data_IF_879497455939
#
_entry.id   IF_879497455939
#
_cell.length_a   1.000
_cell.length_b   1.000
_cell.length_c   1.000
_cell.angle_alpha   90.00
_cell.angle_beta   90.00
_cell.angle_gamma   90.00
#
_symmetry.space_group_name_H-M   'P 1'
#
loop_
_entity.id
_entity.type
_entity.pdbx_description
1 polymer ?
#
# COMPACT_ATOMS: atom_id res chain seq x y z
N UNK A 1 -3.18 12.01 2.17
CA UNK A 1 -4.70 11.68 2.92
C UNK A 1 -4.70 12.45 3.68
N UNK A 2 -5.77 13.49 3.36
CA UNK A 2 -6.43 14.21 4.75
C UNK A 2 -5.40 14.99 5.99
N UNK A 3 -4.96 15.81 5.62
CA UNK A 3 -4.37 16.66 6.63
C UNK A 3 -5.69 17.43 7.39
N UNK A 4 -6.75 17.54 6.98
CA UNK A 4 -8.12 18.40 7.24
C UNK A 4 -8.58 17.79 8.39
N UNK A 5 -8.46 16.13 8.58
CA UNK A 5 -8.78 15.49 9.62
C UNK A 5 -7.91 15.48 10.94
N UNK A 6 -7.08 16.04 11.00
CA UNK A 6 -5.67 16.36 11.85
C UNK A 6 -5.59 17.74 12.09
N UNK A 7 -5.22 18.60 10.97
CA UNK A 7 -6.17 20.01 11.57
C UNK A 7 -7.52 20.14 12.22
N UNK A 8 -8.55 19.80 12.14
CA UNK A 8 -9.87 19.73 12.82
C UNK A 8 -9.41 19.41 14.55
N UNK A 9 -9.31 18.38 14.42
CA UNK A 9 -8.94 17.76 15.53
C UNK A 9 -8.07 18.35 16.45
N UNK A 10 -6.79 18.92 16.03
CA UNK A 10 -6.28 19.73 16.98
C UNK A 10 -6.89 21.10 17.43
N UNK A 11 -7.97 21.74 16.57
CA UNK A 11 -8.70 22.78 16.70
C UNK A 11 -10.02 22.17 17.97
N UNK A 12 -10.12 21.38 17.65
CA UNK A 12 -11.26 20.94 18.95
C UNK A 12 -10.84 20.83 19.90
N UNK A 13 -9.59 20.31 20.29
CA UNK A 13 -8.88 19.94 21.16
C UNK A 13 -8.46 21.26 21.90
N UNK A 14 -8.09 21.73 20.83
CA UNK A 14 -7.95 23.69 21.58
C UNK A 14 -8.98 24.55 22.28
N UNK A 15 -10.12 24.17 21.65
CA UNK A 15 -11.33 24.66 22.37
C UNK A 15 -11.68 23.85 23.61
N UNK A 16 -11.62 22.05 23.67
CA UNK A 16 -11.95 21.70 25.06
C UNK A 16 -10.60 22.03 26.10
N UNK A 17 -9.95 22.14 26.12
CA UNK A 17 -8.41 22.45 26.63
C UNK A 17 -9.04 24.28 26.95
N UNK A 18 -9.36 25.26 26.56
CA UNK A 18 -9.78 26.48 26.59
C UNK A 18 -8.29 27.53 26.11
N UNK A 19 -7.32 26.55 25.55
CA UNK A 19 -6.57 27.54 25.28
C UNK A 19 -6.23 28.71 24.34
N UNK A 20 -7.35 28.56 23.15
CA UNK A 20 -7.41 30.06 22.71
C UNK A 20 -8.28 29.42 21.62
N UNK A 21 -9.68 30.58 21.35
CA UNK A 21 -10.64 30.19 20.10
C UNK A 21 -10.29 30.66 19.04
N UNK A 22 -9.30 31.28 18.79
CA UNK A 22 -8.56 31.67 17.59
C UNK A 22 -7.72 30.58 17.04
N UNK A 23 -7.00 29.63 17.43
CA UNK A 23 -6.26 28.86 17.07
C UNK A 23 -6.57 28.13 16.44
N UNK A 24 -5.78 28.07 14.85
CA UNK A 24 -6.14 27.58 13.93
C UNK A 24 -4.92 26.43 13.29
N UNK A 25 -5.10 25.35 13.16
CA UNK A 25 -4.48 24.63 12.90
C UNK A 25 -4.21 24.41 11.47
N UNK A 26 -3.07 25.37 10.78
CA UNK A 26 -2.59 25.35 9.47
C UNK A 26 -1.66 24.23 9.47
N UNK A 27 -1.33 23.83 7.86
CA UNK A 27 -0.63 23.09 7.10
C UNK A 27 0.82 23.44 7.57
N UNK A 28 0.79 25.22 8.25
CA UNK A 28 2.23 24.99 8.21
C UNK A 28 2.54 24.46 10.14
N UNK A 29 1.85 24.71 10.60
CA UNK A 29 1.47 24.35 11.95
C UNK A 29 2.15 23.10 11.95
N UNK A 30 0.87 22.01 11.63
CA UNK A 30 1.32 20.42 11.12
C UNK A 30 2.20 19.92 10.89
N UNK A 31 2.72 20.93 10.33
CA UNK A 31 4.73 20.73 9.56
C UNK A 31 5.73 21.14 10.99
N UNK A 32 5.30 21.77 10.92
CA UNK A 32 6.41 22.52 12.54
C UNK A 32 6.22 21.26 13.64
N UNK A 33 4.98 21.17 13.99
CA UNK A 33 4.95 20.30 15.14
C UNK A 33 5.32 18.86 14.75
N UNK A 34 5.38 18.18 13.76
CA UNK A 34 6.09 16.79 13.43
C UNK A 34 7.14 17.16 13.31
N UNK A 35 8.07 18.18 12.81
CA UNK A 35 9.40 18.23 12.82
C UNK A 35 9.53 18.90 14.23
N UNK A 36 9.38 19.47 15.61
CA UNK A 36 9.41 19.45 16.53
C UNK A 36 9.56 18.15 17.51
N UNK A 37 9.01 17.51 17.11
CA UNK A 37 8.13 16.15 17.75
C UNK A 37 8.98 14.83 17.09
N UNK A 38 9.86 15.52 16.14
CA UNK A 38 10.20 13.94 15.15
C UNK A 38 9.06 13.39 14.67
N UNK A 39 8.28 13.67 14.19
CA UNK A 39 7.24 12.79 13.68
C UNK A 39 7.44 12.08 12.17
N UNK A 40 7.60 11.44 11.57
CA UNK A 40 7.68 10.75 10.20
C UNK A 40 6.47 9.90 9.74
N UNK A 41 6.06 9.95 8.46
CA UNK A 41 5.44 9.47 8.07
C UNK A 41 6.24 8.09 6.78
N UNK A 42 5.98 6.42 7.51
CA UNK A 42 7.12 5.50 6.98
C UNK A 42 5.81 4.86 6.05
N UNK A 43 6.43 4.29 5.28
CA UNK A 43 6.12 3.19 4.09
C UNK A 43 5.83 1.82 5.01
N UNK A 44 4.88 1.28 5.26
CA UNK A 44 5.49 -0.01 5.42
C UNK A 44 5.39 -1.04 4.65
N UNK A 45 6.51 -1.91 4.63
CA UNK A 45 6.81 -2.87 3.42
C UNK A 45 6.56 -3.70 4.22
N UNK A 46 6.03 -5.07 3.28
CA UNK A 46 5.30 -5.75 4.40
C UNK A 46 6.96 -6.93 3.89
N UNK A 47 6.91 -8.15 4.20
CA UNK A 47 7.77 -9.29 4.04
C UNK A 47 8.42 -9.67 2.90
N UNK A 48 10.21 -8.88 2.74
CA UNK A 48 10.95 -8.99 1.42
C UNK A 48 10.90 -11.10 1.84
N UNK A 49 10.54 -11.80 0.78
CA UNK A 49 10.73 -12.90 0.64
C UNK A 49 12.11 -13.37 0.31
N UNK A 50 13.05 -13.65 0.71
CA UNK A 50 14.46 -13.80 0.12
C UNK A 50 14.56 -15.24 -0.66
N UNK A 51 13.96 -14.36 -1.71
CA UNK A 51 13.95 -15.79 -3.41
C UNK A 51 15.36 -15.75 -3.53
N UNK A 52 15.98 -16.85 -3.76
CA UNK A 52 17.54 -17.21 -4.55
C UNK A 52 17.47 -17.21 -5.96
N UNK A 53 18.05 -15.88 -6.24
CA UNK A 53 18.83 -14.68 -7.17
C UNK A 53 18.92 -15.95 -8.22
N UNK A 54 19.89 -16.52 -8.11
CA UNK A 54 20.45 -17.96 -9.06
C UNK A 54 19.47 -18.81 -9.76
N UNK A 55 18.82 -19.38 -9.41
CA UNK A 55 17.53 -20.29 -9.01
C UNK A 55 16.42 -19.54 -9.98
N UNK A 56 15.85 -18.32 -9.47
CA UNK A 56 15.14 -17.18 -10.69
C UNK A 56 15.85 -17.12 -11.90
N UNK A 57 17.51 -16.46 -12.22
CA UNK A 57 17.81 -16.30 -13.23
C UNK A 57 18.45 -17.44 -14.12
N UNK A 58 18.43 -18.64 -13.78
CA UNK A 58 18.42 -20.05 -15.08
C UNK A 58 17.36 -19.99 -15.77
N UNK A 59 16.18 -20.03 -14.26
CA UNK A 59 15.22 -20.29 -14.76
C UNK A 59 14.46 -19.38 -15.91
N UNK A 60 14.75 -17.66 -16.07
CA UNK A 60 14.42 -17.00 -16.55
C UNK A 60 14.84 -17.03 -17.96
N UNK A 61 16.04 -18.08 -18.11
CA UNK A 61 16.82 -17.92 -19.23
C UNK A 61 16.14 -18.74 -20.06
N UNK A 62 15.63 -19.91 -19.82
CA UNK A 62 15.07 -21.70 -20.17
C UNK A 62 13.67 -21.16 -20.68
N UNK A 63 13.29 -20.11 -19.60
CA UNK A 63 11.33 -19.94 -20.47
C UNK A 63 10.69 -19.51 -21.40
N UNK A 64 12.02 -18.52 -21.76
CA UNK A 64 11.49 -18.28 -23.18
C UNK A 64 11.25 -19.14 -24.17
N UNK A 65 11.82 -20.35 -24.83
CA UNK A 65 12.37 -21.49 -24.92
C UNK A 65 11.09 -22.19 -25.19
N UNK A 66 10.45 -22.52 -23.80
CA UNK A 66 9.55 -23.56 -23.89
C UNK A 66 8.32 -22.71 -24.81
N UNK A 67 8.27 -20.70 -24.40
CA UNK A 67 6.96 -20.54 -24.73
C UNK A 67 6.72 -20.27 -26.64
N UNK A 68 8.34 -20.67 -27.35
CA UNK A 68 8.38 -20.23 -28.66
C UNK A 68 7.26 -21.15 -29.43
N UNK A 69 6.70 -22.30 -29.05
CA UNK A 69 6.01 -23.33 -29.57
C UNK A 69 4.58 -22.81 -29.58
N UNK A 70 4.42 -21.73 -28.70
CA UNK A 70 2.68 -21.46 -28.22
C UNK A 70 2.16 -19.21 -29.02
N UNK A 71 1.65 -19.18 -29.48
CA UNK A 71 1.26 -18.31 -29.84
C UNK A 71 0.86 -17.61 -28.76
N UNK A 72 1.00 -16.04 -28.68
CA UNK A 72 0.85 -14.66 -27.56
C UNK A 72 -0.87 -14.77 -27.25
N UNK A 73 -1.23 -15.41 -28.07
CA UNK A 73 -2.81 -15.16 -27.51
C UNK A 73 -3.30 -16.54 -26.54
N UNK A 74 -2.35 -17.54 -26.71
CA UNK A 74 -3.21 -18.94 -26.03
C UNK A 74 -1.95 -19.31 -24.81
N UNK A 75 -1.34 -17.92 -24.55
CA UNK A 75 -0.54 -18.11 -22.88
C UNK A 75 -1.24 -17.02 -22.37
N UNK A 76 -1.78 -17.21 -21.32
CA UNK A 76 -2.42 -16.64 -19.77
C UNK A 76 -1.49 -16.99 -19.08
N UNK A 77 -1.57 -15.68 -18.46
CA UNK A 77 -1.20 -15.69 -17.23
C UNK A 77 -2.61 -15.08 -15.88
N UNK A 78 -2.56 -15.89 -15.09
CA UNK A 78 -3.56 -15.31 -14.25
C UNK A 78 -2.79 -15.55 -12.84
N UNK A 79 -3.49 -14.27 -11.39
CA UNK A 79 -2.82 -13.93 -10.26
C UNK A 79 -3.81 -13.47 -9.50
N UNK A 80 -3.22 -13.99 -8.07
CA UNK A 80 -4.71 -13.19 -7.21
C UNK A 80 -4.70 -11.71 -6.89
N UNK A 81 -5.18 -11.40 -6.72
CA UNK A 81 -4.96 -9.86 -6.09
C UNK A 81 -6.00 -9.56 -4.79
N UNK A 82 -6.07 -8.73 -4.11
CA UNK A 82 -6.62 -8.50 -3.09
C UNK A 82 -7.00 -7.07 -3.55
N UNK A 83 -8.35 -7.21 -3.44
CA UNK A 83 -9.56 -5.67 -3.57
C UNK A 83 -9.37 -5.50 -2.13
N UNK A 84 -9.37 -4.49 -1.29
CA UNK A 84 -9.17 -3.86 0.11
C UNK A 84 -10.72 -2.45 0.21
N UNK A 85 -11.72 -3.08 0.55
CA UNK A 85 -12.71 -1.92 1.35
C UNK A 85 -12.16 -0.94 2.49
N UNK A 86 -11.91 -1.72 3.12
CA UNK A 86 -11.17 -0.74 4.39
C UNK A 86 -9.94 -0.63 4.64
N UNK A 87 -8.90 -0.18 3.64
CA UNK A 87 -7.82 0.01 3.48
C UNK A 87 -7.48 1.30 4.64
N UNK A 88 -6.93 1.56 5.62
CA UNK A 88 -6.28 2.81 6.63
C UNK A 88 -5.28 2.89 5.88
N UNK A 89 -4.56 4.19 5.67
CA UNK A 89 -3.50 4.93 4.93
C UNK A 89 -2.46 3.84 5.56
N UNK A 90 -1.52 3.15 4.30
CA UNK A 90 -0.36 2.57 4.47
C UNK A 90 0.72 3.07 5.05
N UNK A 91 0.79 4.19 5.85
CA UNK A 91 1.00 5.30 6.36
C UNK A 91 1.14 5.99 7.64
N UNK A 92 1.48 5.07 8.55
CA UNK A 92 1.41 5.46 10.10
C UNK A 92 2.75 6.72 9.97
N UNK A 93 2.39 7.52 11.56
CA UNK A 93 2.84 8.58 11.93
C UNK A 93 3.84 8.20 13.35
N UNK A 94 5.06 7.77 13.07
CA UNK A 94 6.20 7.21 14.12
C UNK A 94 7.38 7.83 14.31
N UNK A 95 7.68 8.06 15.55
CA UNK A 95 8.72 9.05 15.88
C UNK A 95 9.90 8.50 15.27
N UNK A 96 10.86 9.84 14.82
CA UNK A 96 12.28 9.41 14.17
C UNK A 96 13.23 8.18 15.12
N UNK A 97 13.09 7.40 14.37
CA UNK A 97 13.81 6.39 15.24
C UNK A 97 13.84 5.20 16.00
N UNK A 98 12.35 5.06 16.21
CA UNK A 98 11.84 3.53 16.76
C UNK A 98 11.42 3.02 15.23
N UNK A 99 11.55 1.75 15.97
CA UNK A 99 11.41 0.67 15.52
C UNK A 99 9.69 0.56 15.56
N UNK A 100 8.76 0.81 14.30
CA UNK A 100 7.63 0.90 13.98
C UNK A 100 7.20 -0.67 13.46
N UNK A 101 6.99 -1.57 14.49
CA UNK A 101 6.31 -2.57 14.40
C UNK A 101 4.43 -2.46 13.88
N UNK A 102 4.13 -3.19 12.55
CA UNK A 102 3.79 -2.77 11.89
C UNK A 102 2.12 -3.10 13.10
N UNK A 103 1.49 -1.92 12.33
CA UNK A 103 -0.48 -2.11 12.97
C UNK A 103 -0.98 -3.02 12.10
N UNK A 104 -1.50 -4.48 12.31
CA UNK A 104 -2.35 -5.21 11.49
C UNK A 104 -3.63 -4.41 10.73
N UNK A 105 -3.79 -3.67 10.09
CA UNK A 105 -4.76 -2.96 9.05
C UNK A 105 -5.55 -4.15 9.39
N UNK A 106 -7.14 -3.48 8.55
CA UNK A 106 -7.88 -4.24 8.36
C UNK A 106 -7.80 -5.41 7.17
N UNK A 107 -8.09 -6.21 7.27
CA UNK A 107 -7.83 -7.30 6.10
C UNK A 107 -9.28 -7.70 5.77
N UNK A 108 -9.98 -6.64 5.84
CA UNK A 108 -11.27 -6.78 4.85
C UNK A 108 -10.83 -6.61 3.52
N UNK A 109 -10.74 -7.80 3.07
CA UNK A 109 -10.31 -8.00 1.54
C UNK A 109 -11.35 -8.73 0.60
N UNK A 110 -11.97 -8.53 -0.60
CA UNK A 110 -12.01 -9.19 -1.72
C UNK A 110 -10.94 -9.70 -2.19
N UNK A 111 -10.56 -11.10 -2.27
CA UNK A 111 -9.67 -12.04 -3.55
C UNK A 111 -10.43 -12.12 -4.80
N UNK A 112 -9.43 -11.69 -5.81
CA UNK A 112 -10.05 -11.64 -7.31
C UNK A 112 -8.59 -12.00 -8.06
N UNK A 113 -9.39 -13.02 -8.82
CA UNK A 113 -8.14 -13.80 -9.77
C UNK A 113 -8.35 -12.66 -11.08
N UNK A 114 -7.10 -12.51 -11.48
CA UNK A 114 -7.51 -11.86 -12.74
C UNK A 114 -6.54 -12.39 -13.69
N UNK A 115 -6.77 -12.78 -15.03
CA UNK A 115 -6.14 -13.42 -16.09
C UNK A 115 -6.22 -12.53 -17.46
N UNK A 116 -5.45 -12.50 -17.94
CA UNK A 116 -5.06 -12.27 -19.67
C UNK A 116 -3.73 -13.06 -20.36
N UNK A 117 -4.34 -12.79 -21.27
CA UNK A 117 -3.29 -13.14 -22.56
C UNK A 117 -2.09 -12.36 -22.85
N UNK A 118 -0.84 -12.87 -23.03
CA UNK A 118 0.11 -12.73 -23.46
C UNK A 118 0.07 -10.98 -24.70
N UNK A 119 -0.76 -11.27 -25.47
CA UNK A 119 -1.05 -10.40 -26.25
C UNK A 119 -2.20 -9.12 -25.67
N UNK A 120 -2.36 -9.50 -24.73
CA UNK A 120 -3.28 -8.42 -24.15
C UNK A 120 -5.00 -7.94 -24.60
N UNK A 121 -4.98 -9.13 -26.12
CA UNK A 121 -6.33 -8.80 -26.18
C UNK A 121 -7.07 -9.88 -25.75
N UNK A 122 -7.18 -10.40 -24.77
CA UNK A 122 -8.02 -11.42 -24.20
C UNK A 122 -7.80 -11.15 -22.71
N UNK A 123 -8.76 -10.59 -22.05
CA UNK A 123 -8.87 -10.21 -20.15
C UNK A 123 -10.38 -10.97 -19.74
N UNK A 124 -9.46 -12.46 -19.00
CA UNK A 124 -11.45 -13.13 -18.40
C UNK A 124 -11.32 -12.25 -17.47
N UNK A 125 -13.04 -12.51 -17.14
CA UNK A 125 -13.73 -11.46 -16.44
C UNK A 125 -12.95 -11.91 -14.91
N UNK A 126 -12.96 -10.74 -14.15
CA UNK A 126 -12.80 -11.02 -12.58
C UNK A 126 -13.04 -12.12 -11.86
N UNK A 127 -12.77 -12.60 -10.90
CA UNK A 127 -13.09 -13.87 -9.93
C UNK A 127 -13.18 -13.64 -9.29
N UNK A 128 -14.41 -13.35 -8.22
CA UNK A 128 -14.57 -13.40 -6.86
C UNK A 128 -13.62 -15.10 -6.34
N UNK A 129 -12.97 -14.96 -5.75
CA UNK A 129 -12.23 -16.41 -5.15
C UNK A 129 -12.01 -16.67 -3.82
N UNK A 130 -12.41 -15.04 -2.86
CA UNK A 130 -12.85 -15.58 -1.45
C UNK A 130 -13.22 -14.37 -1.06
#
# INVERSE_FOLDING_TARGET
MGSGVTEQKAEDFAKELDWNNEFKASNGWLENFKKRHNIVFRKLCGESASADASSCEEWLSEFPSFLKDYKADYLLKADETGLFFQCLPNKTAAFKGEECHGAKQSKLRMTVLLADNQSGKEKCPPLPIG
#
